data_IF_020405849234
#
_entry.id   IF_020405849234
#
_cell.length_a   1.000
_cell.length_b   1.000
_cell.length_c   1.000
_cell.angle_alpha   90.00
_cell.angle_beta   90.00
_cell.angle_gamma   90.00
#
_symmetry.space_group_name_H-M   'P 1'
#
loop_
_entity.id
_entity.type
_entity.pdbx_description
1 polymer ?
#
# COMPACT_ATOMS: atom_id res chain seq x y z
N UNK A 1 41.07 -4.21 52.29
CA UNK A 1 40.72 -5.14 51.38
C UNK A 1 40.14 -4.22 49.88
N UNK A 2 40.07 -4.59 48.57
CA UNK A 2 40.03 -3.84 47.10
C UNK A 2 39.21 -4.35 46.43
N UNK A 3 38.00 -3.85 46.48
CA UNK A 3 37.13 -4.25 45.80
C UNK A 3 35.96 -3.30 44.87
N UNK A 4 37.04 -2.24 43.73
CA UNK A 4 35.77 -1.71 43.08
C UNK A 4 35.84 -2.80 42.00
N UNK A 5 34.83 -3.35 41.82
CA UNK A 5 34.17 -4.07 40.41
C UNK A 5 33.24 -2.95 40.30
N UNK A 6 33.45 -1.72 40.00
CA UNK A 6 32.48 -0.83 39.76
C UNK A 6 32.19 -1.14 37.98
N UNK A 7 31.13 -1.72 37.81
CA UNK A 7 29.99 -2.00 36.63
C UNK A 7 30.43 -1.42 35.50
N UNK A 8 31.18 -2.49 34.66
CA UNK A 8 30.88 -2.07 32.81
C UNK A 8 29.48 -0.87 32.77
N UNK A 9 29.21 -0.12 32.72
CA UNK A 9 28.07 0.48 32.12
C UNK A 9 27.86 0.20 30.36
N UNK A 10 27.39 -1.13 30.63
CA UNK A 10 26.77 -1.71 29.39
C UNK A 10 25.80 -0.81 28.93
N UNK A 11 25.93 0.03 28.08
CA UNK A 11 25.33 1.29 27.38
C UNK A 11 24.58 0.48 26.98
N UNK A 12 23.08 -0.02 27.28
CA UNK A 12 21.68 -0.22 27.08
C UNK A 12 21.78 1.03 25.99
N UNK A 13 21.98 1.05 24.34
CA UNK A 13 21.52 1.41 23.18
C UNK A 13 20.01 0.90 22.72
N UNK A 14 19.32 1.44 23.99
CA UNK A 14 18.07 1.45 23.28
C UNK A 14 17.70 2.46 22.37
N UNK A 15 18.56 1.35 21.18
CA UNK A 15 18.36 1.64 19.39
C UNK A 15 16.71 2.18 19.34
N UNK A 16 16.77 3.47 19.37
CA UNK A 16 15.21 4.05 18.60
C UNK A 16 15.29 3.32 17.34
N UNK A 17 14.89 2.32 17.47
CA UNK A 17 13.72 1.55 16.27
C UNK A 17 12.84 2.31 15.83
N UNK A 18 12.62 4.17 14.87
CA UNK A 18 12.54 4.32 14.05
C UNK A 18 10.97 3.78 13.75
N UNK A 19 9.79 4.55 14.13
CA UNK A 19 8.29 3.98 13.67
C UNK A 19 8.56 3.47 12.30
N UNK A 20 8.04 2.47 11.93
CA UNK A 20 8.48 2.02 10.31
C UNK A 20 7.42 3.05 9.43
N UNK A 21 8.14 3.18 8.34
CA UNK A 21 6.90 4.28 7.85
C UNK A 21 7.06 3.74 6.22
N UNK A 22 6.01 3.96 5.61
CA UNK A 22 5.98 4.04 4.18
C UNK A 22 6.40 4.94 3.28
N UNK A 23 7.12 4.56 1.80
CA UNK A 23 7.49 5.33 1.09
C UNK A 23 6.07 6.74 1.01
N UNK A 24 6.68 8.15 0.97
CA UNK A 24 5.72 8.83 0.72
C UNK A 24 6.27 9.54 -0.87
N UNK A 25 5.82 9.66 -1.68
CA UNK A 25 5.97 10.09 -2.93
C UNK A 25 5.19 10.01 -4.15
N UNK A 26 5.37 10.08 -5.36
CA UNK A 26 4.43 9.39 -5.98
C UNK A 26 5.21 8.05 -7.15
N UNK A 27 4.19 7.36 -7.19
CA UNK A 27 4.86 5.94 -7.83
C UNK A 27 4.12 5.57 -9.32
N UNK A 28 4.34 5.45 -9.91
CA UNK A 28 3.86 4.85 -11.15
C UNK A 28 3.37 3.16 -11.19
N UNK A 29 2.12 3.33 -11.44
CA UNK A 29 1.26 1.52 -11.52
C UNK A 29 2.54 0.97 -12.61
N UNK A 30 2.75 -0.47 -12.33
CA UNK A 30 3.18 -1.09 -13.09
C UNK A 30 2.14 -2.49 -13.38
N UNK A 31 1.10 -2.97 -12.28
CA UNK A 31 0.00 -3.77 -12.69
C UNK A 31 -1.13 -3.59 -12.27
N UNK A 32 -2.45 -4.32 -12.44
CA UNK A 32 -3.81 -3.92 -12.06
C UNK A 32 -4.46 -5.15 -12.59
N UNK A 33 -4.91 -6.38 -11.45
CA UNK A 33 -5.92 -7.38 -11.88
C UNK A 33 -7.30 -7.04 -10.60
N UNK A 34 -7.91 -7.71 -11.04
CA UNK A 34 -9.50 -8.12 -10.50
C UNK A 34 -9.11 -9.65 -10.54
N UNK A 35 -10.09 -10.04 -9.29
CA UNK A 35 -10.00 -11.73 -8.60
C UNK A 35 -11.36 -11.75 -8.01
N UNK A 36 -12.03 -12.97 -8.49
CA UNK A 36 -12.85 -13.58 -8.01
C UNK A 36 -13.07 -14.80 -7.90
N UNK A 37 -13.18 -15.36 -6.48
CA UNK A 37 -13.12 -16.50 -5.97
C UNK A 37 -11.86 -17.38 -6.43
N UNK A 38 -10.40 -16.70 -6.48
CA UNK A 38 -9.42 -17.22 -7.05
C UNK A 38 -9.34 -17.16 -8.27
N UNK A 39 -10.31 -16.79 -8.85
CA UNK A 39 -9.97 -16.69 -10.72
C UNK A 39 -9.68 -15.28 -10.94
N UNK A 40 -9.07 -14.73 -12.20
CA UNK A 40 -8.97 -13.08 -12.53
C UNK A 40 -9.87 -13.26 -12.85
N UNK A 41 -10.75 -11.85 -13.10
CA UNK A 41 -11.54 -11.64 -14.13
C UNK A 41 -11.75 -10.35 -14.92
N UNK A 42 -10.62 -9.81 -14.87
CA UNK A 42 -10.27 -8.80 -15.23
C UNK A 42 -8.69 -8.62 -14.91
N UNK A 43 -7.67 -7.95 -16.05
CA UNK A 43 -6.25 -7.39 -15.39
C UNK A 43 -6.01 -6.35 -16.41
N UNK A 44 -5.23 -5.76 -16.34
CA UNK A 44 -4.87 -4.45 -17.10
C UNK A 44 -4.21 -5.08 -18.51
N UNK A 45 -3.76 -6.41 -19.13
CA UNK A 45 -3.34 -6.97 -19.87
C UNK A 45 -4.34 -6.94 -20.93
N UNK A 46 -5.63 -6.97 -20.34
CA UNK A 46 -6.68 -7.47 -21.49
C UNK A 46 -7.29 -6.10 -22.02
N UNK A 47 -7.01 -4.48 -21.97
CA UNK A 47 -7.22 -2.98 -22.46
C UNK A 47 -6.12 -3.20 -22.89
N UNK A 48 -6.08 -1.86 -24.48
CA UNK A 48 -5.62 -1.17 -25.05
C UNK A 48 -4.68 -0.41 -24.22
N UNK A 49 -4.66 0.22 -23.51
CA UNK A 49 -4.07 1.01 -22.86
C UNK A 49 -4.03 0.88 -21.10
N UNK A 50 -3.52 1.00 -20.07
CA UNK A 50 -3.40 1.35 -18.77
C UNK A 50 -1.94 1.97 -18.26
N UNK A 51 -3.06 3.25 -17.22
CA UNK A 51 -1.94 3.83 -16.68
C UNK A 51 -2.29 3.70 -15.53
N UNK A 52 -1.41 3.92 -14.02
CA UNK A 52 -2.13 4.48 -12.82
C UNK A 52 -0.84 4.97 -12.27
N UNK A 53 -1.43 5.07 -11.24
CA UNK A 53 -0.16 6.37 -10.06
C UNK A 53 -0.61 6.29 -8.55
N UNK A 54 0.39 6.05 -7.89
CA UNK A 54 0.00 5.96 -6.57
C UNK A 54 0.82 7.30 -6.21
N UNK A 55 -0.28 8.31 -5.40
CA UNK A 55 0.73 9.40 -4.45
C UNK A 55 -0.12 9.03 -2.87
N UNK A 56 1.80 8.96 -2.34
CA UNK A 56 1.46 8.60 -0.69
C UNK A 56 2.04 9.75 0.20
N UNK A 57 1.46 10.65 1.06
CA UNK A 57 1.07 11.58 1.24
C UNK A 57 1.10 10.97 3.24
N UNK A 58 2.26 11.80 4.15
CA UNK A 58 2.11 11.15 5.65
C UNK A 58 1.57 11.82 5.87
N UNK A 59 -0.04 11.89 6.78
CA UNK A 59 -0.62 12.61 8.00
C UNK A 59 -0.26 13.31 8.96
N UNK A 60 -0.11 12.10 9.51
CA UNK A 60 0.19 11.87 10.79
C UNK A 60 1.02 10.79 11.10
N UNK A 61 1.81 10.05 12.20
CA UNK A 61 2.40 8.86 12.12
C UNK A 61 1.98 7.50 11.35
N UNK A 62 0.98 7.79 11.88
CA UNK A 62 0.50 6.37 11.54
C UNK A 62 -0.73 6.11 9.83
N UNK A 63 -0.86 7.65 9.83
CA UNK A 63 -2.39 8.28 9.38
C UNK A 63 -1.25 8.40 8.05
N UNK A 64 -1.56 7.75 6.39
CA UNK A 64 -1.47 8.48 5.22
C UNK A 64 -1.99 8.58 4.73
N UNK A 65 -2.36 9.44 3.59
CA UNK A 65 -3.24 9.95 2.31
C UNK A 65 -2.88 9.15 0.90
N UNK A 66 -3.53 8.52 0.46
CA UNK A 66 -3.28 7.93 -0.60
C UNK A 66 -3.97 8.49 -1.78
N UNK A 67 -3.62 8.91 -2.72
CA UNK A 67 -4.30 9.87 -4.08
C UNK A 67 -3.65 7.95 -5.01
N UNK A 68 -4.74 7.47 -5.37
CA UNK A 68 -5.15 6.67 -6.64
C UNK A 68 -5.76 7.47 -7.81
N UNK A 69 -4.74 7.35 -9.11
CA UNK A 69 -5.23 7.97 -10.54
C UNK A 69 -5.15 6.63 -11.38
N UNK A 70 -6.21 6.36 -12.33
CA UNK A 70 -6.61 5.19 -12.89
C UNK A 70 -7.13 5.95 -13.87
N UNK A 71 -6.15 5.20 -15.59
CA UNK A 71 -6.89 5.40 -16.74
C UNK A 71 -6.63 4.18 -17.66
N UNK A 72 -7.66 3.58 -17.87
CA UNK A 72 -8.09 2.86 -18.82
C UNK A 72 -8.93 2.79 -20.21
N UNK A 73 -8.33 2.39 -21.31
CA UNK A 73 -8.66 2.36 -22.49
C UNK A 73 -9.24 0.86 -23.18
N UNK A 74 -9.97 0.23 -23.01
CA UNK A 74 -10.56 -0.84 -23.58
C UNK A 74 -9.87 -1.50 -24.70
N UNK A 75 -9.92 -0.40 -26.25
CA UNK A 75 -9.72 -0.59 -27.25
C UNK A 75 -9.13 0.35 -27.70
N UNK A 76 -8.50 0.61 -28.62
CA UNK A 76 -7.49 1.82 -29.86
C UNK A 76 -9.08 3.16 -30.12
N UNK A 77 -9.92 2.33 -30.07
CA UNK A 77 -11.36 3.24 -30.71
C UNK A 77 -12.48 3.51 -29.33
N UNK A 78 -12.08 2.76 -28.29
CA UNK A 78 -13.11 3.08 -27.20
C UNK A 78 -12.72 4.28 -26.20
N UNK A 79 -13.64 4.71 -26.34
CA UNK A 79 -13.64 6.26 -24.96
C UNK A 79 -12.96 5.38 -23.88
N UNK A 80 -11.43 6.10 -23.73
CA UNK A 80 -11.01 6.18 -22.30
C UNK A 80 -12.16 6.33 -20.98
N UNK A 81 -12.09 6.03 -19.97
CA UNK A 81 -12.18 5.71 -18.54
C UNK A 81 -11.16 6.15 -17.92
N UNK A 82 -11.18 7.13 -17.10
CA UNK A 82 -10.27 7.49 -15.90
C UNK A 82 -11.26 7.94 -14.72
N UNK A 83 -10.28 7.67 -13.37
CA UNK A 83 -10.76 7.61 -12.04
C UNK A 83 -9.91 7.97 -11.15
N UNK A 84 -10.23 9.04 -10.08
CA UNK A 84 -8.94 9.17 -9.72
C UNK A 84 -10.23 9.39 -8.23
N UNK A 85 -9.16 8.46 -7.13
CA UNK A 85 -9.64 8.40 -5.75
C UNK A 85 -8.49 8.82 -4.24
N UNK A 86 -8.84 9.54 -3.29
CA UNK A 86 -7.88 10.30 -2.21
C UNK A 86 -9.08 9.39 -1.29
N UNK A 87 -7.64 8.40 -0.63
CA UNK A 87 -8.75 7.91 0.65
C UNK A 87 -7.54 8.07 1.77
N UNK A 88 -7.58 8.30 3.06
CA UNK A 88 -7.02 8.29 3.90
C UNK A 88 -6.86 6.55 5.14
N UNK A 89 -5.89 6.09 5.28
CA UNK A 89 -5.32 4.82 5.50
C UNK A 89 -4.73 5.21 7.11
N UNK A 90 -5.13 4.58 8.32
CA UNK A 90 -4.35 4.51 9.56
C UNK A 90 -3.53 2.76 8.71
N UNK A 91 -2.07 2.73 8.78
CA UNK A 91 -1.52 1.98 8.34
C UNK A 91 -0.88 1.09 9.71
N UNK A 92 -1.14 -0.25 9.81
CA UNK A 92 -0.83 -1.26 10.83
C UNK A 92 0.25 -2.11 9.86
N UNK A 93 1.14 -1.95 10.47
CA UNK A 93 2.45 -3.32 10.50
C UNK A 93 2.32 -4.58 11.06
N UNK A 94 1.98 -5.61 9.99
CA UNK A 94 1.93 -6.88 10.77
C UNK A 94 3.81 -7.96 10.63
N UNK A 95 4.81 -7.35 9.92
CA UNK A 95 6.45 -7.85 9.06
C UNK A 95 7.21 -6.60 8.61
N UNK A 96 8.02 -6.54 8.54
CA UNK A 96 9.34 -6.01 8.10
C UNK A 96 8.36 -5.07 6.20
N UNK A 97 8.32 -6.20 5.71
CA UNK A 97 7.43 -5.64 4.56
C UNK A 97 6.32 -5.81 4.58
N UNK A 98 5.27 -5.94 5.08
CA UNK A 98 3.77 -6.03 4.82
C UNK A 98 3.26 -5.46 6.41
N UNK A 99 1.73 -4.94 5.90
CA UNK A 99 0.80 -4.64 6.74
C UNK A 99 -0.48 -4.88 6.23
N UNK A 100 -1.05 -3.66 7.44
CA UNK A 100 -2.91 -3.65 6.62
C UNK A 100 -3.37 -2.20 6.46
N UNK A 101 -3.98 -1.73 5.86
CA UNK A 101 -4.17 -0.57 5.77
C UNK A 101 -6.09 -0.46 5.90
N UNK A 102 -6.36 0.33 6.78
CA UNK A 102 -7.39 0.74 7.24
C UNK A 102 -8.20 2.20 7.50
N UNK A 103 -9.22 1.85 5.89
CA UNK A 103 -9.66 3.42 5.58
C UNK A 103 -10.20 3.83 7.00
N UNK A 104 -10.10 5.20 6.80
CA UNK A 104 -10.76 5.91 8.06
C UNK A 104 -11.95 6.45 7.85
N UNK A 105 -12.88 6.55 6.33
CA UNK A 105 -13.97 6.68 6.02
C UNK A 105 -14.85 5.83 6.18
N UNK A 106 -15.79 5.51 7.11
CA UNK A 106 -16.85 4.27 7.50
C UNK A 106 -16.96 3.54 6.48
N UNK A 107 -17.95 3.90 5.28
CA UNK A 107 -18.86 3.97 4.20
C UNK A 107 -17.83 2.61 3.62
N UNK A 108 -15.98 2.78 3.88
CA UNK A 108 -14.97 1.44 3.61
C UNK A 108 -14.77 0.40 4.56
N UNK A 109 -15.39 0.09 5.84
CA UNK A 109 -14.87 -0.21 7.05
C UNK A 109 -15.00 -1.82 6.72
N UNK A 110 -15.91 -2.15 5.88
CA UNK A 110 -15.77 -3.57 5.46
C UNK A 110 -15.27 -3.99 4.68
N UNK A 111 -14.16 -2.38 4.12
CA UNK A 111 -12.86 -3.07 2.98
C UNK A 111 -11.86 -3.51 3.16
N UNK A 112 -10.96 -4.47 3.14
CA UNK A 112 -10.19 -4.96 4.10
C UNK A 112 -8.54 -4.71 2.67
N UNK A 113 -7.84 -4.05 2.90
CA UNK A 113 -6.46 -3.91 2.38
C UNK A 113 -5.69 -4.05 3.04
N UNK A 114 -4.48 -4.91 2.23
CA UNK A 114 -3.17 -5.13 2.84
C UNK A 114 -2.26 -5.04 2.04
N UNK A 115 -1.14 -4.90 2.11
CA UNK A 115 0.04 -4.58 1.10
C UNK A 115 1.37 -5.03 1.62
N UNK A 116 2.14 -5.06 0.54
CA UNK A 116 3.72 -5.40 0.43
C UNK A 116 4.29 -4.48 0.25
N UNK A 117 5.37 -4.32 0.86
CA UNK A 117 6.33 -3.54 0.56
C UNK A 117 7.74 -4.12 -0.26
N UNK A 118 8.13 -4.44 -0.65
CA UNK A 118 9.11 -4.73 -1.51
C UNK A 118 10.03 -3.18 -2.34
N UNK A 119 11.69 -4.14 -2.13
CA UNK A 119 12.17 -2.86 -1.94
C UNK A 119 12.33 -1.89 -3.64
N UNK A 120 11.78 -2.28 -4.67
CA UNK A 120 11.75 -1.74 -5.83
C UNK A 120 9.82 -1.84 -6.10
N UNK A 121 8.89 -2.10 -5.34
CA UNK A 121 7.99 -2.67 -5.83
C UNK A 121 6.77 -2.32 -4.41
N UNK A 122 5.76 -1.61 -4.49
CA UNK A 122 4.38 -1.76 -3.45
C UNK A 122 3.23 -2.38 -4.08
N UNK A 123 2.79 -3.26 -3.30
CA UNK A 123 1.64 -4.29 -4.05
C UNK A 123 0.77 -3.70 -2.89
N UNK A 124 -0.82 -3.27 -3.36
CA UNK A 124 -1.99 -3.44 -2.01
C UNK A 124 -3.03 -4.36 -2.87
N UNK A 125 -3.65 -5.09 -2.29
CA UNK A 125 -4.26 -6.36 -2.26
C UNK A 125 -5.61 -5.41 -1.23
N UNK A 126 -6.52 -5.34 -2.05
CA UNK A 126 -8.19 -4.82 -1.18
C UNK A 126 -9.52 -6.01 -1.74
N UNK A 127 -9.91 -5.90 -0.54
CA UNK A 127 -10.89 -6.39 -0.54
C UNK A 127 -11.91 -5.74 -1.02
N UNK A 128 -12.71 -5.53 -3.06
CA UNK A 128 -13.72 -4.42 -3.10
C UNK A 128 -15.00 -5.20 -2.38
N UNK A 129 -15.93 -4.44 -1.60
CA UNK A 129 -16.92 -4.97 -1.23
C UNK A 129 -16.88 -6.19 -0.36
N UNK A 130 -18.30 -6.27 -0.28
CA UNK A 130 -18.74 -7.69 -0.19
C UNK A 130 -19.27 -8.62 -1.38
N UNK A 131 -18.78 -8.72 -1.85
CA UNK A 131 -18.90 -9.33 -3.54
C UNK A 131 -17.65 -10.53 -3.26
N UNK A 132 -16.91 -10.73 -2.71
CA UNK A 132 -15.48 -11.36 -2.81
C UNK A 132 -14.48 -10.81 -3.57
N UNK A 133 -14.53 -9.67 -4.45
CA UNK A 133 -13.71 -9.57 -5.60
C UNK A 133 -12.51 -8.67 -4.86
N UNK A 134 -11.01 -8.99 -5.15
CA UNK A 134 -10.23 -8.33 -4.96
C UNK A 134 -9.48 -7.88 -5.89
N UNK A 135 -9.10 -6.70 -5.75
CA UNK A 135 -8.26 -5.47 -6.18
C UNK A 135 -7.33 -6.09 -6.21
N UNK A 136 -5.98 -6.04 -7.09
CA UNK A 136 -4.40 -5.81 -6.53
C UNK A 136 -3.67 -4.70 -8.14
N UNK A 137 -2.79 -4.17 -6.99
CA UNK A 137 -2.41 -2.98 -7.40
C UNK A 137 -0.98 -2.94 -7.18
N UNK A 138 0.15 -3.24 -8.11
CA UNK A 138 1.36 -3.27 -8.36
C UNK A 138 2.21 -1.64 -8.34
N UNK A 139 2.80 -1.38 -7.99
CA UNK A 139 3.29 0.28 -7.95
C UNK A 139 5.17 0.20 -7.98
N UNK A 140 5.96 0.98 -8.56
CA UNK A 140 7.01 1.10 -8.64
C UNK A 140 7.95 1.72 -7.74
N UNK A 141 8.26 1.73 -6.70
CA UNK A 141 9.26 2.17 -6.03
C UNK A 141 10.61 2.60 -6.71
N UNK A 142 11.45 2.96 -6.15
CA UNK A 142 12.71 3.79 -6.63
C UNK A 142 13.54 3.88 -5.10
#
# INVERSE_FOLDING_TARGET
MRFIFFLILISSTNLFAGERELPVGTFPGLTFSLEKNGATIFSNKEVHYHSSTLQIRKISSHIYEFTVAVYLQETPVSKALSDTRVDRYTVIWKSEAMGTLINEKKQYDKERSEFLLLPTKFTIKSLVNASGVVETQTYKIE
#
